data_IF_974367422324
#
_entry.id   IF_974367422324
#
_cell.length_a   1.000
_cell.length_b   1.000
_cell.length_c   1.000
_cell.angle_alpha   90.00
_cell.angle_beta   90.00
_cell.angle_gamma   90.00
#
_symmetry.space_group_name_H-M   'P 1'
#
loop_
_entity.id
_entity.type
_entity.pdbx_description
1 polymer ?
#
# COMPACT_ATOMS: atom_id res chain seq x y z
N UNK A 1 -8.88 -21.94 10.10
CA UNK A 1 -8.10 -21.27 10.36
C UNK A 1 -8.91 -19.89 10.74
N UNK A 2 -8.60 -19.71 11.68
CA UNK A 2 -8.80 -18.28 12.30
C UNK A 2 -8.35 -17.04 11.54
N UNK A 3 -8.87 -16.04 10.66
CA UNK A 3 -8.39 -15.30 9.98
C UNK A 3 -7.72 -14.39 10.97
N UNK A 4 -6.25 -14.19 10.76
CA UNK A 4 -5.32 -13.61 11.32
C UNK A 4 -5.46 -12.22 10.94
N UNK A 5 -6.92 -11.43 10.46
CA UNK A 5 -6.82 -10.04 10.20
C UNK A 5 -7.37 -9.59 12.07
N UNK A 6 -8.26 -9.85 12.98
CA UNK A 6 -8.61 -9.01 13.85
C UNK A 6 -8.02 -8.30 14.60
N UNK A 7 -8.68 -6.62 13.92
CA UNK A 7 -8.20 -5.65 14.46
C UNK A 7 -7.46 -4.48 12.72
N UNK A 8 -6.96 -5.37 11.94
CA UNK A 8 -6.77 -4.33 10.36
C UNK A 8 -7.60 -3.27 10.25
N UNK A 9 -7.65 -1.86 10.39
CA UNK A 9 -8.09 -1.49 9.55
C UNK A 9 -7.73 -0.93 8.31
N UNK A 10 -8.65 -1.85 7.47
CA UNK A 10 -8.54 -1.66 5.96
C UNK A 10 -8.39 -0.60 5.38
N UNK A 11 -9.87 -0.17 5.38
CA UNK A 11 -10.16 1.59 5.04
C UNK A 11 -9.46 2.64 5.39
N UNK A 12 -8.96 2.48 6.73
CA UNK A 12 -8.26 3.93 7.17
C UNK A 12 -6.68 3.16 6.75
N UNK A 13 -6.04 2.41 6.32
CA UNK A 13 -4.57 2.33 5.44
C UNK A 13 -4.85 2.25 4.38
N UNK A 14 -5.61 1.59 3.60
CA UNK A 14 -6.06 2.51 2.12
C UNK A 14 -6.19 4.08 1.92
N UNK A 15 -6.65 4.24 2.88
CA UNK A 15 -7.25 6.17 2.52
C UNK A 15 -5.82 6.78 3.11
N UNK A 16 -5.08 5.91 3.96
CA UNK A 16 -3.52 6.71 4.22
C UNK A 16 -2.35 6.53 3.32
N UNK A 17 -2.46 5.44 2.65
CA UNK A 17 -1.78 5.10 1.25
C UNK A 17 -2.29 6.10 0.57
N UNK A 18 -3.14 6.11 0.09
CA UNK A 18 -3.82 7.08 -0.53
C UNK A 18 -3.24 8.38 -0.87
N UNK A 19 -3.68 9.26 0.71
CA UNK A 19 -2.81 10.47 0.83
C UNK A 19 -1.84 10.78 0.23
N UNK A 20 -0.79 9.78 1.19
CA UNK A 20 0.47 9.69 0.28
C UNK A 20 1.11 9.75 -0.37
N UNK A 21 -0.17 8.78 -1.54
CA UNK A 21 0.78 8.85 -2.73
C UNK A 21 0.50 10.29 -3.53
N UNK A 22 -1.15 10.52 -3.08
CA UNK A 22 -1.78 11.57 -3.91
C UNK A 22 -1.07 13.03 -3.61
N UNK A 23 -0.23 13.23 -2.31
CA UNK A 23 0.42 14.05 -1.87
C UNK A 23 2.25 14.37 -2.46
N UNK A 24 2.43 12.89 -2.90
CA UNK A 24 4.00 13.29 -3.68
C UNK A 24 3.75 13.24 -4.85
N UNK A 25 2.51 13.24 -5.92
CA UNK A 25 2.35 13.69 -7.24
C UNK A 25 2.06 14.90 -6.92
N UNK A 26 1.38 15.66 -6.09
CA UNK A 26 0.76 17.10 -6.04
C UNK A 26 1.31 18.14 -6.78
N UNK A 27 2.57 18.48 -6.74
CA UNK A 27 3.74 18.78 -7.45
C UNK A 27 3.95 18.50 -8.40
N UNK A 28 3.68 17.74 -9.23
CA UNK A 28 4.14 17.20 -10.23
C UNK A 28 2.80 17.15 -11.50
N UNK A 29 1.69 17.62 -11.14
CA UNK A 29 0.71 18.11 -11.81
C UNK A 29 0.79 19.23 -12.79
N UNK A 30 2.11 19.88 -12.47
CA UNK A 30 1.74 21.08 -13.49
C UNK A 30 1.57 21.38 -14.81
N UNK A 31 1.93 20.15 -15.54
CA UNK A 31 2.18 20.30 -16.93
C UNK A 31 1.66 18.93 -18.10
N UNK A 32 0.95 18.14 -17.67
CA UNK A 32 0.62 17.26 -18.58
C UNK A 32 -0.85 16.44 -18.41
N UNK A 33 -1.76 17.29 -17.61
CA UNK A 33 -3.20 16.78 -17.36
C UNK A 33 -4.12 17.46 -18.46
N UNK A 34 -4.86 16.99 -19.29
CA UNK A 34 -5.96 18.22 -19.57
C UNK A 34 -6.95 18.22 -18.48
N UNK A 35 -7.56 19.70 -18.72
CA UNK A 35 -8.54 20.10 -17.46
C UNK A 35 -9.96 19.45 -17.20
N UNK A 36 -10.18 18.80 -17.53
CA UNK A 36 -11.07 17.21 -17.65
C UNK A 36 -10.58 16.34 -16.64
N UNK A 37 -9.52 16.35 -16.58
CA UNK A 37 -8.41 15.16 -15.83
C UNK A 37 -8.20 15.39 -14.56
N UNK A 38 -7.93 14.56 -13.77
CA UNK A 38 -7.02 14.23 -12.55
C UNK A 38 -6.18 13.14 -12.39
N UNK A 39 -5.18 12.89 -11.94
CA UNK A 39 -4.79 11.99 -11.43
C UNK A 39 -5.51 11.37 -9.68
N UNK A 40 -5.72 10.22 -9.52
CA UNK A 40 -5.49 9.72 -8.09
C UNK A 40 -5.18 8.33 -8.14
N UNK A 41 -5.04 8.09 -6.43
CA UNK A 41 -4.27 6.89 -6.07
C UNK A 41 -5.47 5.67 -6.14
N UNK A 42 -5.03 4.91 -6.86
CA UNK A 42 -6.00 3.62 -6.08
C UNK A 42 -5.03 2.73 -5.98
N UNK A 43 -4.61 2.38 -4.36
CA UNK A 43 -3.48 1.41 -3.74
C UNK A 43 -4.33 -0.20 -3.71
N UNK A 44 -3.73 -0.98 -3.48
CA UNK A 44 -4.02 -2.00 -3.58
C UNK A 44 -3.00 -3.01 -2.47
N UNK A 45 -3.56 -3.42 -1.40
CA UNK A 45 -3.00 -4.27 -0.15
C UNK A 45 -2.13 -5.62 -0.78
N UNK A 46 -0.73 -5.48 -0.93
CA UNK A 46 -0.70 -7.20 -1.48
C UNK A 46 -0.69 -8.04 -0.10
N UNK A 47 -0.17 -7.92 0.50
CA UNK A 47 0.34 -8.45 2.24
C UNK A 47 0.76 -7.60 3.31
N UNK A 48 0.11 -8.52 4.52
CA UNK A 48 0.06 -7.29 5.78
C UNK A 48 1.31 -7.94 6.85
N UNK A 49 2.22 -8.14 7.16
CA UNK A 49 2.73 -8.79 8.40
C UNK A 49 2.66 -7.81 9.60
N UNK A 50 1.71 -8.62 10.51
CA UNK A 50 1.04 -8.57 11.83
C UNK A 50 2.61 -8.27 12.98
N UNK A 51 3.01 -7.38 13.23
CA UNK A 51 4.41 -7.53 14.33
C UNK A 51 3.57 -7.25 16.04
N UNK A 52 4.22 -8.35 16.35
CA UNK A 52 3.91 -9.36 17.50
C UNK A 52 4.88 -9.15 18.90
N UNK A 53 4.63 -8.20 19.67
CA UNK A 53 6.12 -7.85 20.52
C UNK A 53 7.44 -7.78 20.03
N UNK A 54 8.13 -7.26 21.06
CA UNK A 54 9.39 -7.19 20.44
C UNK A 54 10.25 -8.17 19.79
N UNK A 55 9.97 -9.64 20.60
CA UNK A 55 10.12 -10.67 19.46
C UNK A 55 10.03 -10.77 18.02
N UNK A 56 8.55 -9.71 17.48
CA UNK A 56 8.53 -9.95 16.09
C UNK A 56 8.79 -8.79 15.45
N UNK A 57 9.85 -7.77 16.26
CA UNK A 57 10.59 -6.74 15.53
C UNK A 57 11.72 -7.21 15.25
N UNK A 58 12.39 -8.40 15.85
CA UNK A 58 13.52 -9.21 15.98
C UNK A 58 13.31 -10.12 14.25
N UNK A 59 12.09 -10.65 14.25
CA UNK A 59 11.58 -11.43 13.13
C UNK A 59 11.64 -11.00 12.11
N UNK A 60 10.88 -9.56 11.56
CA UNK A 60 11.07 -9.29 10.17
C UNK A 60 11.98 -8.40 10.41
N UNK A 61 13.07 -8.26 10.84
CA UNK A 61 14.20 -7.73 10.70
C UNK A 61 15.51 -8.98 10.06
N UNK A 62 15.13 -9.81 10.45
CA UNK A 62 15.84 -11.43 10.25
C UNK A 62 16.06 -11.51 8.74
N UNK A 63 17.12 -12.10 8.18
CA UNK A 63 17.86 -12.53 6.91
C UNK A 63 17.01 -13.59 6.63
N UNK A 64 16.41 -13.87 5.32
CA UNK A 64 15.94 -14.95 5.27
C UNK A 64 16.83 -15.32 4.10
N UNK A 65 17.13 -17.09 3.99
CA UNK A 65 17.78 -18.28 3.21
C UNK A 65 17.09 -18.19 1.65
N UNK A 66 16.40 -17.56 1.26
CA UNK A 66 15.91 -17.73 -0.16
C UNK A 66 15.57 -16.06 -0.78
N UNK A 67 15.82 -16.13 -2.06
CA UNK A 67 15.60 -14.75 -3.17
C UNK A 67 14.34 -13.95 -2.55
N UNK A 68 14.35 -13.04 -2.51
CA UNK A 68 12.97 -11.98 -2.33
C UNK A 68 12.83 -11.19 -3.62
N UNK A 69 11.73 -11.34 -4.40
CA UNK A 69 11.54 -10.41 -5.66
C UNK A 69 10.62 -9.00 -5.13
N UNK A 70 10.99 -7.89 -5.03
CA UNK A 70 9.68 -7.00 -4.36
C UNK A 70 8.90 -6.27 -5.74
N UNK A 71 9.74 -7.08 -6.78
CA UNK A 71 8.62 -6.60 -8.04
C UNK A 71 7.66 -7.58 -8.11
N UNK A 72 7.04 -9.13 -7.59
CA UNK A 72 6.62 -9.75 -7.39
C UNK A 72 5.76 -10.06 -6.74
N UNK A 73 4.79 -9.88 -6.63
CA UNK A 73 3.46 -9.52 -5.50
C UNK A 73 3.53 -11.39 -5.02
N UNK A 74 3.56 -12.52 -5.40
CA UNK A 74 3.77 -13.76 -5.32
C UNK A 74 4.93 -13.67 -4.43
N UNK A 75 6.10 -13.44 -5.04
CA UNK A 75 7.44 -13.10 -3.81
C UNK A 75 7.32 -12.81 -2.81
N UNK A 76 6.37 -11.52 -2.72
CA UNK A 76 6.17 -10.87 -1.62
C UNK A 76 5.33 -11.30 -0.43
N UNK A 77 4.55 -12.00 -1.32
CA UNK A 77 3.45 -12.82 -0.23
C UNK A 77 4.12 -14.05 0.80
N UNK A 78 4.60 -14.61 -0.28
CA UNK A 78 5.84 -16.14 0.00
C UNK A 78 6.55 -15.70 1.46
N UNK A 79 6.94 -14.11 1.17
CA UNK A 79 7.89 -13.74 2.32
C UNK A 79 7.57 -13.07 3.47
N UNK A 80 6.33 -12.88 3.50
CA UNK A 80 5.29 -12.07 4.40
C UNK A 80 4.51 -13.11 5.14
N UNK A 81 4.59 -14.95 4.46
CA UNK A 81 3.75 -16.00 5.29
C UNK A 81 4.85 -16.41 5.61
N UNK A 82 6.06 -16.41 5.37
CA UNK A 82 7.53 -17.23 5.85
C UNK A 82 7.30 -16.49 7.47
N UNK A 83 7.40 -15.33 7.21
CA UNK A 83 7.82 -14.82 8.49
C UNK A 83 6.89 -14.15 9.67
N UNK A 84 5.26 -14.39 9.19
CA UNK A 84 3.97 -14.85 9.51
C UNK A 84 4.06 -15.77 10.86
N UNK A 85 4.76 -16.83 9.93
CA UNK A 85 4.47 -18.45 10.59
C UNK A 85 5.75 -18.58 11.54
N UNK A 86 6.52 -17.34 12.11
CA UNK A 86 7.29 -17.51 13.51
C UNK A 86 6.97 -16.54 14.02
N UNK A 87 5.99 -15.96 14.17
CA UNK A 87 5.38 -14.49 15.34
C UNK A 87 4.65 -15.47 15.63
N UNK A 88 5.02 -15.32 17.40
CA UNK A 88 4.17 -15.24 17.97
C UNK A 88 2.84 -14.67 18.68
N UNK A 89 2.06 -15.23 17.77
CA UNK A 89 0.63 -14.68 17.45
C UNK A 89 -0.07 -14.64 18.98
N UNK A 90 -0.02 -15.26 20.35
CA UNK A 90 -0.27 -15.16 21.84
C UNK A 90 -0.16 -13.89 22.13
N UNK A 91 1.19 -13.19 21.33
CA UNK A 91 1.38 -11.85 22.03
C UNK A 91 0.69 -10.70 21.24
N UNK A 92 0.94 -9.76 22.10
CA UNK A 92 0.02 -8.01 21.60
C UNK A 92 0.67 -7.90 20.64
N UNK A 93 -0.28 -7.00 19.68
CA UNK A 93 0.30 -6.43 18.72
C UNK A 93 0.77 -5.39 18.60
N UNK A 94 1.88 -4.92 18.23
CA UNK A 94 2.35 -3.45 18.43
C UNK A 94 2.57 -2.91 16.71
N UNK A 95 2.32 -3.73 15.97
CA UNK A 95 2.31 -2.30 15.04
C UNK A 95 2.59 -3.83 13.31
N UNK A 96 2.18 -3.36 12.13
CA UNK A 96 1.97 -3.63 11.09
C UNK A 96 3.37 -2.72 9.41
N UNK A 97 3.80 -3.85 9.07
CA UNK A 97 4.27 -4.20 8.00
C UNK A 97 3.09 -4.23 6.71
N UNK A 98 3.00 -3.10 6.11
CA UNK A 98 1.82 -3.08 4.73
C UNK A 98 2.70 -3.36 3.46
N UNK A 99 2.52 -4.04 2.86
CA UNK A 99 2.81 -4.21 1.34
C UNK A 99 1.77 -3.67 0.47
N UNK A 100 2.18 -2.77 -0.63
CA UNK A 100 0.64 -2.16 -1.37
C UNK A 100 1.27 -2.18 -2.62
N UNK A 101 0.47 -1.77 -3.69
CA UNK A 101 0.52 -1.78 -4.80
C UNK A 101 0.33 -0.28 -4.74
N UNK A 102 1.21 0.41 -5.70
CA UNK A 102 1.06 1.82 -5.66
C UNK A 102 0.66 2.49 -7.05
N UNK A 103 -0.31 1.94 -7.40
CA UNK A 103 -1.54 2.02 -8.84
C UNK A 103 -1.84 3.19 -8.56
N UNK A 104 -1.72 4.01 -9.61
CA UNK A 104 -2.36 5.39 -9.69
C UNK A 104 -3.34 5.13 -11.16
N UNK A 105 -4.62 5.97 -11.14
CA UNK A 105 -5.56 5.70 -12.58
C UNK A 105 -5.35 7.42 -12.84
N UNK A 106 -5.83 7.98 -13.75
CA UNK A 106 -6.45 9.13 -14.37
C UNK A 106 -8.46 8.92 -14.00
N UNK A 107 -8.81 9.92 -13.21
CA UNK A 107 -10.40 9.98 -13.44
C UNK A 107 -11.04 11.25 -14.03
N UNK A 108 -11.71 11.65 -14.04
CA UNK A 108 -12.75 13.03 -14.33
C UNK A 108 -12.16 13.54 -12.78
N UNK A 109 -11.57 14.94 -13.06
CA UNK A 109 -11.75 16.17 -12.56
C UNK A 109 -13.28 16.40 -11.23
N UNK A 110 -13.00 16.42 -10.09
CA UNK A 110 -14.28 16.48 -9.71
C UNK A 110 -15.29 18.20 -9.23
N UNK A 111 -13.92 18.95 -10.15
CA UNK A 111 -14.75 20.41 -10.62
C UNK A 111 -14.80 20.94 -11.88
N UNK A 112 -14.60 19.81 -12.78
CA UNK A 112 -14.94 19.53 -13.90
C UNK A 112 -16.28 19.36 -14.11
N UNK A 113 -17.39 20.86 -14.34
CA UNK A 113 -18.49 20.54 -14.45
C UNK A 113 -19.14 20.01 -15.24
N UNK A 114 -18.81 19.93 -16.71
CA UNK A 114 -19.34 19.14 -17.44
C UNK A 114 -18.98 17.78 -18.09
N UNK A 115 -19.98 17.43 -18.59
CA UNK A 115 -20.26 15.38 -18.72
C UNK A 115 -18.88 15.39 -19.76
N UNK A 116 -18.14 14.27 -19.68
CA UNK A 116 -16.86 13.40 -20.47
C UNK A 116 -18.08 13.38 -21.96
N UNK A 117 -17.09 13.94 -22.80
CA UNK A 117 -17.37 13.00 -24.23
C UNK A 117 -17.08 11.84 -24.89
N UNK A 118 -17.83 10.94 -24.80
CA UNK A 118 -17.32 9.49 -25.24
C UNK A 118 -15.85 9.59 -25.54
N UNK A 119 -15.39 10.64 -26.83
CA UNK A 119 -13.80 10.53 -26.51
C UNK A 119 -13.05 10.34 -25.27
N UNK A 120 -13.27 11.46 -24.81
CA UNK A 120 -12.19 11.62 -23.40
C UNK A 120 -12.61 10.43 -22.15
N UNK A 121 -13.71 9.86 -22.06
CA UNK A 121 -13.79 8.14 -21.41
C UNK A 121 -13.35 7.40 -21.86
N UNK A 122 -13.16 7.62 -23.23
CA UNK A 122 -12.21 6.54 -23.71
C UNK A 122 -11.10 6.40 -23.27
N UNK A 123 -10.25 7.82 -23.38
CA UNK A 123 -9.10 8.08 -23.07
C UNK A 123 -8.54 7.87 -22.00
N UNK A 124 -9.32 8.43 -20.79
CA UNK A 124 -9.49 7.72 -19.52
C UNK A 124 -9.30 6.13 -19.14
N UNK A 125 -10.23 5.16 -20.12
CA UNK A 125 -9.69 4.08 -19.69
C UNK A 125 -8.71 3.41 -20.70
N UNK A 126 -8.41 3.50 -21.77
CA UNK A 126 -7.14 3.45 -22.22
C UNK A 126 -6.03 3.58 -21.11
N UNK A 127 -5.55 4.86 -20.79
CA UNK A 127 -4.72 5.36 -19.93
C UNK A 127 -4.78 3.98 -18.97
N UNK A 128 -5.44 3.88 -17.77
CA UNK A 128 -5.89 2.94 -16.96
C UNK A 128 -5.64 1.43 -17.26
N UNK A 129 -6.06 1.30 -18.12
CA UNK A 129 -5.64 -0.54 -19.10
C UNK A 129 -4.66 -0.57 -19.39
N UNK A 130 -3.81 1.20 -19.52
CA UNK A 130 -2.41 0.67 -19.88
C UNK A 130 -1.45 0.52 -19.03
N UNK A 131 -1.71 0.88 -17.51
CA UNK A 131 -1.31 1.10 -16.40
C UNK A 131 -0.70 -0.65 -15.86
N UNK A 132 -0.67 -1.48 -16.35
CA UNK A 132 -0.16 -2.81 -16.11
C UNK A 132 0.86 -2.76 -14.98
N UNK A 133 2.08 -1.39 -14.86
CA UNK A 133 2.88 -1.79 -13.93
C UNK A 133 2.88 -1.95 -12.55
N UNK A 134 3.40 -3.03 -12.06
CA UNK A 134 3.11 -3.45 -10.37
C UNK A 134 4.50 -2.89 -10.08
N UNK A 135 4.07 -1.75 -9.01
CA UNK A 135 4.75 -1.29 -8.31
C UNK A 135 4.66 -0.92 -6.51
N UNK A 136 5.28 -2.14 -6.19
CA UNK A 136 5.64 -2.93 -5.00
C UNK A 136 6.05 -1.51 -3.69
N UNK A 137 5.56 -0.97 -2.61
CA UNK A 137 5.98 -0.51 -2.11
C UNK A 137 5.34 -0.89 -0.50
N UNK A 138 6.04 -0.50 0.31
CA UNK A 138 5.84 -0.91 2.34
C UNK A 138 5.22 0.24 2.85
N UNK A 139 4.91 0.76 3.80
CA UNK A 139 4.51 1.31 4.59
C UNK A 139 4.53 0.87 6.37
N UNK A 140 5.08 1.25 6.82
CA UNK A 140 5.29 0.80 8.60
C UNK A 140 4.20 1.61 9.69
N UNK A 141 3.26 1.10 10.37
CA UNK A 141 2.60 1.66 11.52
C UNK A 141 3.00 1.12 12.79
N UNK A 142 2.39 1.43 13.78
CA UNK A 142 2.05 1.06 15.40
C UNK A 142 0.90 0.04 15.03
N UNK A 143 0.35 0.25 15.92
CA UNK A 143 -1.03 -0.39 16.23
C UNK A 143 -2.21 0.93 16.30
N UNK A 144 -1.86 1.40 16.44
CA UNK A 144 -2.87 3.17 16.13
C UNK A 144 -3.19 3.70 15.16
N UNK A 145 -2.27 2.26 14.31
CA UNK A 145 -2.12 2.82 12.56
C UNK A 145 -1.07 4.47 12.31
N UNK A 146 -0.48 5.11 13.23
CA UNK A 146 0.73 5.69 13.25
C UNK A 146 1.61 5.16 12.26
N UNK A 147 2.32 6.28 11.12
CA UNK A 147 3.37 5.96 10.71
C UNK A 147 4.32 5.63 11.35
N UNK A 148 5.45 5.18 11.01
CA UNK A 148 6.79 4.92 12.07
C UNK A 148 7.47 4.55 10.59
N UNK A 149 9.05 5.33 11.23
CA UNK A 149 9.98 5.47 10.15
C UNK A 149 10.58 4.09 9.84
N UNK A 150 11.42 3.17 11.08
CA UNK A 150 11.60 1.89 11.20
C UNK A 150 10.71 1.42 12.09
N UNK A 151 11.26 -0.51 11.78
CA UNK A 151 10.89 -1.45 12.96
C UNK A 151 10.93 -1.05 14.79
N UNK A 152 11.99 -0.50 14.66
CA UNK A 152 12.42 -0.33 16.35
C UNK A 152 11.72 0.27 16.82
N UNK A 153 11.07 2.09 16.11
CA UNK A 153 10.11 2.76 16.73
C UNK A 153 8.87 2.27 16.84
N UNK A 154 8.49 1.24 17.24
CA UNK A 154 7.58 0.25 17.67
C UNK A 154 7.62 0.13 18.66
N UNK A 155 8.79 0.03 19.14
CA UNK A 155 8.91 -0.42 21.01
C UNK A 155 9.38 0.66 21.52
N UNK A 156 9.04 2.29 21.35
CA UNK A 156 9.00 2.79 22.18
C UNK A 156 7.31 3.49 22.55
#
# INVERSE_FOLDING_TARGET
>A
MKDIREGFNHHKVILKIKQKIENHYSDKFTYAMPDWAMMSAAPDIISILTIHSEEGVQIAKQKVNFPVDFYNISSVVDYVDFLSHQMNTQKEIIGYVVFYNKNTLIIKDPNYLQDLTAFQENELNKYNQAQSQVDISLMLTDQNWDEVNVLDDLLS
#
